data_IF_140199688972
#
_entry.id   IF_140199688972
#
_cell.length_a   1.000
_cell.length_b   1.000
_cell.length_c   1.000
_cell.angle_alpha   90.00
_cell.angle_beta   90.00
_cell.angle_gamma   90.00
#
_symmetry.space_group_name_H-M   'P 1'
#
loop_
_entity.id
_entity.type
_entity.pdbx_description
1 polymer ?
#
# COMPACT_ATOMS: atom_id res chain seq x y z
N UNK A 1 -11.52 -15.32 -15.20
CA UNK A 1 -11.32 -15.71 -13.60
C UNK A 1 -9.84 -15.51 -13.72
N UNK A 2 -9.10 -15.19 -12.78
CA UNK A 2 -8.32 -14.89 -12.24
C UNK A 2 -7.35 -15.80 -11.32
N UNK A 3 -6.72 -16.33 -10.99
CA UNK A 3 -5.81 -16.96 -9.87
C UNK A 3 -5.19 -16.13 -9.46
N UNK A 4 -5.48 -15.51 -8.00
CA UNK A 4 -4.50 -14.80 -7.07
C UNK A 4 -4.32 -15.14 -5.47
N UNK A 5 -4.41 -16.95 -5.68
CA UNK A 5 -3.75 -17.47 -4.21
C UNK A 5 -2.36 -18.19 -4.48
N UNK A 6 -1.89 -18.04 -3.49
CA UNK A 6 0.10 -18.68 -3.06
C UNK A 6 0.11 -20.01 -3.32
N UNK A 7 -0.50 -20.53 -4.72
CA UNK A 7 -0.54 -22.33 -4.33
C UNK A 7 0.89 -22.77 -5.27
N UNK A 8 1.86 -22.03 -5.54
CA UNK A 8 3.46 -22.53 -5.87
C UNK A 8 3.76 -23.57 -4.54
N UNK A 9 3.24 -23.49 -3.18
CA UNK A 9 4.36 -24.17 -2.31
C UNK A 9 3.04 -25.60 -2.37
N UNK A 10 2.00 -25.58 -2.98
CA UNK A 10 1.33 -26.55 -2.93
C UNK A 10 1.96 -27.96 -3.90
N UNK A 11 1.91 -29.17 -3.71
CA UNK A 11 2.42 -30.34 -4.43
C UNK A 11 1.44 -31.15 -4.74
N UNK A 12 1.79 -31.82 -5.42
CA UNK A 12 0.70 -33.07 -6.53
C UNK A 12 -0.64 -33.05 -6.47
N UNK A 13 -1.27 -31.88 -7.19
CA UNK A 13 -2.22 -32.09 -7.73
C UNK A 13 -2.90 -32.53 -8.63
N UNK A 14 -3.98 -32.92 -8.06
CA UNK A 14 -4.79 -33.62 -9.73
C UNK A 14 -5.08 -32.99 -10.60
N UNK A 15 -5.38 -33.33 -12.02
CA UNK A 15 -6.16 -32.45 -13.12
C UNK A 15 -7.38 -31.84 -12.92
N UNK A 16 -8.04 -32.48 -11.57
CA UNK A 16 -9.68 -31.85 -11.62
C UNK A 16 -9.22 -30.99 -10.63
N UNK A 17 -8.50 -30.31 -9.89
CA UNK A 17 -8.04 -30.05 -8.99
C UNK A 17 -7.20 -28.44 -8.92
N UNK A 18 -6.84 -28.55 -10.39
CA UNK A 18 -6.05 -27.52 -11.01
C UNK A 18 -7.05 -26.42 -11.27
N UNK A 19 -6.90 -25.27 -10.83
CA UNK A 19 -7.98 -24.51 -11.61
C UNK A 19 -8.17 -24.12 -13.02
N UNK A 20 -6.98 -24.18 -13.99
CA UNK A 20 -7.05 -24.65 -15.34
C UNK A 20 -7.86 -25.12 -16.11
N UNK A 21 -8.53 -26.48 -15.08
CA UNK A 21 -9.06 -27.33 -15.23
C UNK A 21 -10.61 -26.70 -15.09
N UNK A 22 -10.56 -25.52 -14.97
CA UNK A 22 -11.96 -24.84 -15.36
C UNK A 22 -12.00 -23.48 -15.52
N UNK A 23 -10.81 -23.36 -16.44
CA UNK A 23 -10.74 -22.44 -16.96
C UNK A 23 -10.72 -20.91 -16.80
N UNK A 24 -10.00 -21.23 -15.27
CA UNK A 24 -8.97 -19.61 -14.55
C UNK A 24 -7.51 -19.66 -15.38
N UNK A 25 -7.41 -18.61 -15.14
CA UNK A 25 -6.26 -18.10 -16.13
C UNK A 25 -4.83 -17.69 -14.08
N UNK A 26 -4.15 -18.71 -14.98
CA UNK A 26 -3.47 -18.65 -13.44
C UNK A 26 -1.57 -18.81 -14.44
N UNK A 27 -0.74 -18.18 -13.63
CA UNK A 27 0.44 -17.32 -13.78
C UNK A 27 1.13 -19.03 -14.07
N UNK A 28 2.37 -19.28 -14.72
CA UNK A 28 3.16 -19.82 -15.19
C UNK A 28 3.52 -20.67 -13.63
N UNK A 29 3.61 -21.53 -14.03
CA UNK A 29 4.30 -22.81 -12.65
C UNK A 29 2.94 -22.36 -11.05
N UNK A 30 2.40 -21.45 -11.39
CA UNK A 30 1.02 -21.17 -10.54
C UNK A 30 1.79 -20.02 -9.38
N UNK A 31 3.69 -19.14 -10.21
CA UNK A 31 3.82 -18.56 -9.34
C UNK A 31 2.90 -17.61 -8.83
N UNK A 32 3.30 -16.94 -7.54
CA UNK A 32 2.40 -15.74 -7.05
C UNK A 32 2.55 -14.00 -7.66
N UNK A 33 3.74 -14.20 -8.34
CA UNK A 33 4.16 -12.90 -9.54
C UNK A 33 4.76 -13.52 -10.53
N UNK A 34 2.77 -13.20 -11.83
CA UNK A 34 3.64 -14.08 -13.37
C UNK A 34 2.62 -13.31 -14.29
N UNK A 35 2.30 -14.06 -15.08
CA UNK A 35 2.14 -13.10 -16.96
C UNK A 35 0.66 -12.89 -16.69
N UNK A 36 -0.47 -13.43 -15.56
CA UNK A 36 -1.58 -13.51 -15.36
C UNK A 36 -1.44 -12.26 -13.95
N UNK A 37 -1.40 -11.95 -13.43
CA UNK A 37 -1.71 -11.53 -12.21
C UNK A 37 -0.55 -11.52 -11.16
N UNK A 38 -0.32 -10.27 -10.87
CA UNK A 38 1.01 -9.98 -9.99
C UNK A 38 0.30 -8.64 -8.73
N UNK A 39 0.16 -9.34 -7.20
CA UNK A 39 -0.23 -8.36 -6.48
C UNK A 39 1.14 -7.49 -5.51
N UNK A 40 1.05 -6.22 -5.32
CA UNK A 40 2.25 -5.41 -4.73
C UNK A 40 1.89 -5.09 -3.42
N UNK A 41 2.62 -5.67 -2.49
CA UNK A 41 2.13 -5.40 -1.44
C UNK A 41 2.61 -4.14 -0.86
N UNK A 42 1.99 -3.19 0.17
CA UNK A 42 2.37 -1.94 0.64
C UNK A 42 3.76 -2.30 1.35
N UNK A 43 3.89 -3.25 2.39
CA UNK A 43 5.02 -3.14 2.81
C UNK A 43 6.56 -3.46 1.41
N UNK A 44 6.36 -4.10 0.79
CA UNK A 44 7.34 -4.07 -0.19
C UNK A 44 7.50 -3.43 -1.42
N UNK A 45 6.53 -2.54 -1.78
CA UNK A 45 6.28 -1.92 -2.89
C UNK A 45 6.38 0.00 -2.72
N UNK A 46 7.22 0.09 -2.97
CA UNK A 46 7.99 1.57 -2.87
C UNK A 46 8.27 1.82 -1.03
N UNK A 47 8.39 3.28 -0.82
CA UNK A 47 8.35 3.58 0.51
C UNK A 47 7.24 4.30 0.74
N UNK A 48 6.25 3.24 1.32
CA UNK A 48 4.95 3.51 1.63
C UNK A 48 4.62 3.89 2.99
N UNK A 49 4.43 5.12 3.68
CA UNK A 49 4.28 5.33 5.04
C UNK A 49 3.27 4.91 5.95
N UNK A 50 3.92 4.38 6.87
CA UNK A 50 2.60 3.56 7.91
C UNK A 50 3.41 3.63 9.04
N UNK A 51 2.24 3.56 10.06
CA UNK A 51 2.65 2.64 11.57
C UNK A 51 2.54 1.39 11.70
N UNK A 52 3.29 1.14 12.54
CA UNK A 52 3.65 -0.84 12.36
C UNK A 52 2.40 -1.14 13.75
N UNK A 53 2.47 -0.13 14.22
CA UNK A 53 1.28 -0.42 15.56
C UNK A 53 1.04 0.85 15.47
N UNK A 54 -0.67 0.38 15.20
CA UNK A 54 -1.78 1.63 15.52
C UNK A 54 -1.79 2.47 16.73
N UNK A 55 -1.30 2.08 17.89
CA UNK A 55 -1.37 2.89 18.98
C UNK A 55 -0.42 3.27 19.34
N UNK A 56 1.24 3.31 18.94
CA UNK A 56 2.17 3.72 19.18
C UNK A 56 2.89 4.74 17.94
N UNK A 57 3.28 6.08 18.28
CA UNK A 57 3.42 7.11 16.91
C UNK A 57 4.48 6.88 16.73
N UNK A 58 5.68 6.48 17.53
CA UNK A 58 7.19 5.81 17.10
C UNK A 58 7.34 4.62 16.53
N UNK A 59 6.20 4.07 16.23
CA UNK A 59 6.20 3.21 15.02
C UNK A 59 5.99 3.20 13.88
N UNK A 60 6.41 4.41 13.73
CA UNK A 60 6.31 5.35 12.00
C UNK A 60 7.45 5.04 10.94
N UNK A 61 6.97 4.28 9.66
CA UNK A 61 7.53 4.19 8.89
C UNK A 61 7.47 4.53 7.97
N UNK A 62 8.09 5.09 6.83
CA UNK A 62 9.05 6.53 5.85
C UNK A 62 8.30 7.70 6.40
N UNK A 63 8.09 8.09 7.66
CA UNK A 63 7.16 9.04 8.29
C UNK A 63 6.01 9.43 8.74
N UNK A 64 5.10 7.52 8.31
CA UNK A 64 3.77 7.47 8.88
C UNK A 64 2.69 8.02 8.24
N UNK A 65 2.73 9.64 8.01
CA UNK A 65 1.40 10.07 6.72
C UNK A 65 2.04 10.66 5.87
N UNK A 66 1.02 10.43 4.60
CA UNK A 66 1.11 10.70 3.27
C UNK A 66 2.52 12.20 3.31
N UNK A 67 1.52 13.22 4.00
CA UNK A 67 2.29 14.72 4.01
C UNK A 67 3.66 14.57 4.74
N UNK A 68 4.14 14.07 5.32
CA UNK A 68 5.66 13.48 5.76
C UNK A 68 6.67 12.81 4.99
N UNK A 69 6.14 12.22 4.34
CA UNK A 69 6.89 11.12 3.00
C UNK A 69 7.85 11.82 2.24
N UNK A 70 8.47 11.38 1.53
CA UNK A 70 9.45 11.92 0.63
C UNK A 70 9.22 11.29 -0.32
N UNK A 71 8.32 11.82 -1.51
CA UNK A 71 7.55 11.23 -2.64
C UNK A 71 8.71 10.78 -3.38
N UNK A 72 9.83 11.87 -3.81
CA UNK A 72 10.33 11.10 -4.59
C UNK A 72 11.37 10.17 -4.52
N UNK A 73 11.37 9.80 -3.56
CA UNK A 73 12.40 8.54 -2.99
C UNK A 73 11.59 7.35 -2.86
N UNK A 74 10.10 7.90 -2.53
CA UNK A 74 9.22 6.38 -3.02
C UNK A 74 8.66 5.71 -4.40
N UNK A 75 8.72 6.79 -5.60
CA UNK A 75 8.29 6.89 -6.55
C UNK A 75 10.26 5.94 -7.43
N UNK A 76 10.75 6.75 -7.31
CA UNK A 76 12.20 5.49 -7.33
C UNK A 76 12.29 4.36 -6.29
N UNK A 77 11.67 3.87 -5.49
CA UNK A 77 11.50 2.84 -5.28
C UNK A 77 10.52 2.07 -6.11
N UNK A 78 9.53 2.67 -6.13
CA UNK A 78 8.24 2.27 -6.52
C UNK A 78 9.00 1.87 -8.33
N UNK A 79 9.23 2.23 -9.04
CA UNK A 79 10.15 2.05 -10.41
C UNK A 79 10.93 1.00 -10.26
N UNK A 80 11.65 0.64 -9.53
CA UNK A 80 12.97 -0.61 -9.27
C UNK A 80 12.13 -1.81 -8.72
N UNK A 81 11.50 -1.53 -8.20
CA UNK A 81 10.21 -2.55 -7.27
C UNK A 81 9.31 -3.50 -8.17
N UNK A 82 9.27 -2.19 -9.28
CA UNK A 82 8.00 -2.59 -10.73
C UNK A 82 8.73 -3.43 -11.56
N UNK A 83 10.52 -2.66 -11.93
CA UNK A 83 11.25 -3.47 -12.65
C UNK A 83 11.48 -5.37 -12.13
N UNK A 84 11.60 -4.77 -10.73
CA UNK A 84 11.92 -6.40 -10.22
C UNK A 84 10.59 -7.32 -10.08
N UNK A 85 9.73 -6.85 -9.75
CA UNK A 85 8.47 -7.78 -10.06
C UNK A 85 7.51 -8.17 -11.01
N UNK A 86 8.09 -7.14 -12.04
CA UNK A 86 7.78 -7.40 -13.57
C UNK A 86 8.18 -7.25 -14.43
N UNK A 87 9.15 -8.23 -14.69
CA UNK A 87 10.48 -7.62 -15.86
C UNK A 87 9.74 -7.74 -17.18
N UNK A 88 8.73 -8.07 -18.10
CA UNK A 88 8.30 -8.32 -18.63
C UNK A 88 8.14 -6.47 -19.14
N UNK A 89 8.38 -5.88 -20.42
CA UNK A 89 8.23 -4.56 -19.83
C UNK A 89 6.48 -4.42 -21.12
N UNK A 90 6.11 -6.02 -21.67
CA UNK A 90 5.09 -5.91 -22.41
C UNK A 90 4.25 -6.78 -21.39
N UNK A 91 4.00 -6.41 -20.23
CA UNK A 91 3.10 -6.97 -19.42
C UNK A 91 1.98 -6.85 -19.66
N UNK A 92 0.71 -7.33 -19.77
CA UNK A 92 -0.80 -7.37 -20.56
C UNK A 92 -1.33 -8.18 -19.43
N UNK A 93 -1.13 -8.36 -18.38
CA UNK A 93 -2.09 -9.03 -17.34
C UNK A 93 -2.11 -7.90 -16.06
N UNK A 94 -2.89 -8.22 -14.83
CA UNK A 94 -3.48 -7.81 -13.73
C UNK A 94 -2.07 -7.63 -13.11
N UNK A 95 -1.84 -6.37 -12.81
CA UNK A 95 -1.26 -5.40 -11.98
C UNK A 95 -2.16 -4.74 -10.53
N UNK A 96 -1.74 -5.72 -9.37
CA UNK A 96 -2.45 -4.78 -8.19
C UNK A 96 -1.60 -4.25 -7.34
N UNK A 97 -1.69 -2.98 -7.09
CA UNK A 97 -1.20 -2.24 -5.60
C UNK A 97 -2.12 -2.45 -4.72
N UNK A 98 -1.49 -2.88 -3.47
CA UNK A 98 -2.63 -3.23 -2.57
C UNK A 98 -1.93 -2.22 -1.03
N UNK A 99 -2.46 -1.48 -1.32
CA UNK A 99 -2.47 -0.16 -0.29
C UNK A 99 -3.41 -0.31 1.17
N UNK A 100 -3.05 -0.26 2.17
CA UNK A 100 -4.32 -0.48 2.98
C UNK A 100 -4.24 0.10 4.07
N UNK A 101 -3.29 0.28 4.57
CA UNK A 101 -2.46 1.23 6.06
C UNK A 101 -3.27 2.14 6.16
N UNK A 102 -3.66 3.14 4.92
CA UNK A 102 -4.40 4.61 5.43
C UNK A 102 -4.99 4.62 4.49
N UNK A 103 -6.31 5.15 4.28
CA UNK A 103 -7.62 5.60 3.29
C UNK A 103 -7.28 7.24 2.45
N UNK A 104 -7.16 7.63 1.24
CA UNK A 104 -6.78 9.19 0.82
C UNK A 104 -7.44 9.90 1.56
N UNK A 105 -8.93 9.70 2.04
CA UNK A 105 -9.51 10.93 2.40
C UNK A 105 -9.28 10.69 4.12
N UNK A 106 -8.71 11.99 4.91
CA UNK A 106 -8.35 11.83 6.18
C UNK A 106 -9.53 11.42 6.86
N UNK A 107 -11.31 11.85 6.47
CA UNK A 107 -12.53 11.46 7.18
C UNK A 107 -12.91 9.72 7.14
N UNK A 108 -11.89 9.34 6.59
CA UNK A 108 -12.18 7.56 6.01
C UNK A 108 -11.21 7.15 6.83
N UNK A 109 -10.57 7.83 7.46
CA UNK A 109 -9.27 6.88 8.70
C UNK A 109 -10.08 6.88 10.08
N UNK A 110 -10.94 5.91 10.27
CA UNK A 110 -11.27 6.00 11.03
C UNK A 110 -11.25 4.30 11.95
N UNK A 111 -11.61 3.95 13.10
CA UNK A 111 -11.39 2.99 14.15
C UNK A 111 -9.70 2.83 14.02
N UNK A 112 -8.92 1.96 14.59
CA UNK A 112 -7.59 1.62 14.55
C UNK A 112 -6.81 2.49 13.36
N UNK A 113 -7.11 3.18 12.17
CA UNK A 113 -6.52 4.43 11.72
C UNK A 113 -6.67 5.80 11.81
N UNK A 114 -7.30 5.59 13.04
CA UNK A 114 -7.40 6.79 13.72
C UNK A 114 -5.86 7.61 13.97
N UNK A 115 -4.95 7.07 14.63
CA UNK A 115 -3.23 7.37 14.36
C UNK A 115 -3.04 8.23 13.32
N UNK A 116 -3.23 7.93 12.35
CA UNK A 116 -3.27 8.45 11.14
C UNK A 116 -3.91 10.22 11.36
N UNK A 117 -4.83 10.41 11.60
CA UNK A 117 -5.49 11.71 12.16
C UNK A 117 -4.85 12.31 12.66
N UNK A 118 -4.57 11.59 13.88
CA UNK A 118 -4.14 11.94 15.40
C UNK A 118 -2.74 12.61 14.66
N UNK A 119 -1.76 11.56 14.28
CA UNK A 119 -0.12 12.16 13.60
C UNK A 119 -0.66 13.53 12.82
N UNK A 120 -1.04 13.26 11.67
CA UNK A 120 -1.87 14.58 10.80
C UNK A 120 -1.71 15.95 12.22
N UNK A 121 -2.69 15.88 12.78
CA UNK A 121 -2.74 16.94 13.26
C UNK A 121 -1.06 17.33 14.43
N UNK A 122 -0.85 16.71 15.00
CA UNK A 122 0.42 16.29 15.81
C UNK A 122 1.71 17.24 14.77
N UNK A 123 1.53 16.64 13.82
CA UNK A 123 2.38 17.33 12.59
C UNK A 123 2.21 19.04 12.24
N UNK A 124 1.19 18.97 12.52
CA UNK A 124 0.89 20.54 12.08
C UNK A 124 1.28 21.10 13.21
N UNK A 125 0.65 20.88 15.03
CA UNK A 125 0.89 21.30 15.80
C UNK A 125 2.66 21.44 16.20
N UNK A 126 3.30 20.79 15.52
CA UNK A 126 5.34 20.63 15.76
C UNK A 126 5.66 21.96 14.64
N UNK A 127 4.83 22.32 13.61
CA UNK A 127 5.12 23.29 13.25
C UNK A 127 4.89 24.64 13.15
N UNK A 128 4.27 24.85 14.02
CA UNK A 128 3.20 26.30 14.12
C UNK A 128 3.11 26.18 16.01
N UNK A 129 3.66 26.99 16.59
CA UNK A 129 3.67 27.19 17.62
C UNK A 129 2.49 28.15 18.56
N UNK A 130 1.63 27.63 19.58
CA UNK A 130 0.06 28.22 19.65
C UNK A 130 -0.73 28.26 18.77
N UNK A 131 -0.94 27.18 17.90
CA UNK A 131 -2.14 26.88 17.13
C UNK A 131 -3.32 26.47 17.66
N UNK A 132 -4.48 26.74 17.37
CA UNK A 132 -5.80 26.13 18.49
C UNK A 132 -5.87 25.18 17.28
N UNK A 133 -6.42 23.92 18.13
CA UNK A 133 -6.77 22.48 18.09
C UNK A 133 -7.77 22.55 16.50
N UNK A 134 -9.03 23.48 16.36
CA UNK A 134 -9.19 24.09 15.45
C UNK A 134 -8.90 24.06 13.76
N UNK A 135 -8.06 25.20 14.11
CA UNK A 135 -6.86 25.37 12.91
C UNK A 135 -5.95 24.00 13.06
N UNK A 136 -5.32 23.27 13.64
CA UNK A 136 -4.35 22.72 13.43
C UNK A 136 -5.17 21.24 12.23
N UNK A 137 -6.24 20.86 13.16
CA UNK A 137 -7.31 20.34 12.47
C UNK A 137 -7.77 20.47 11.30
N UNK A 138 -8.37 21.29 10.49
CA UNK A 138 -7.74 22.06 9.29
C UNK A 138 -6.77 22.11 8.22
N UNK A 139 -5.60 21.93 8.77
CA UNK A 139 -4.44 22.29 8.12
C UNK A 139 -4.08 20.71 7.83
N UNK A 140 -4.44 20.23 8.98
CA UNK A 140 -4.18 18.47 8.73
C UNK A 140 -4.72 17.82 7.92
N UNK A 141 -6.43 18.15 7.76
CA UNK A 141 -7.38 17.43 6.81
C UNK A 141 -6.42 17.98 5.21
N UNK A 142 -6.72 19.13 5.12
CA UNK A 142 -5.91 19.89 3.64
C UNK A 142 -4.78 19.32 3.35
N UNK A 143 -3.76 18.85 4.13
CA UNK A 143 -2.14 18.46 3.72
C UNK A 143 -2.34 17.00 3.83
N UNK A 144 -3.06 16.51 4.54
CA UNK A 144 -3.34 14.79 4.58
C UNK A 144 -3.85 14.46 2.94
N UNK A 145 -5.13 15.07 2.85
CA UNK A 145 -5.61 15.01 1.64
C UNK A 145 -4.98 14.98 0.25
N UNK A 146 -4.06 16.09 -0.03
CA UNK A 146 -3.36 16.68 -1.16
C UNK A 146 -2.39 15.98 -0.54
N UNK A 147 -1.57 14.95 0.02
CA UNK A 147 -0.45 14.17 -0.11
C UNK A 147 -0.81 12.84 -0.67
N UNK A 148 -2.22 12.74 -0.12
CA UNK A 148 -2.69 10.63 -0.40
C UNK A 148 -2.98 10.89 -1.84
N UNK A 149 -3.46 11.74 -2.72
CA UNK A 149 -4.18 11.64 -3.72
C UNK A 149 -2.72 11.64 -4.68
#
# INVERSE_FOLDING_TARGET
>A
VRWNVPTDQCKNWTEIQKPEHYGILVNDKHKFYGEVVVTLYEEKFGLYPYYKNYSDLSSAVNGGIPQRANLTKHLLKVENDTINAIPNENFDGLAIIDYEKWRPLYEHNWSTKRIYRNASIDYVKERYDNITEKNATAIAIKEFNEAAM
#
